data_IF_308407323819
#
_entry.id   IF_308407323819
#
_cell.length_a   1.000
_cell.length_b   1.000
_cell.length_c   1.000
_cell.angle_alpha   90.00
_cell.angle_beta   90.00
_cell.angle_gamma   90.00
#
_symmetry.space_group_name_H-M   'P 1'
#
loop_
_entity.id
_entity.type
_entity.pdbx_description
1 polymer ?
#
# COMPACT_ATOMS: atom_id res chain seq x y z
N UNK A 1 8.43 -5.51 57.47
CA UNK A 1 7.76 -7.00 56.78
C UNK A 1 7.39 -6.60 56.06
N UNK A 2 7.94 -7.61 54.68
CA UNK A 2 8.31 -7.25 53.45
C UNK A 2 7.25 -6.50 52.67
N UNK A 3 7.45 -6.21 51.01
CA UNK A 3 6.97 -5.55 50.72
C UNK A 3 5.94 -5.79 49.24
N UNK A 4 4.81 -4.93 48.74
CA UNK A 4 4.21 -5.42 47.97
C UNK A 4 4.65 -4.37 46.35
N UNK A 5 5.48 -5.28 45.69
CA UNK A 5 5.76 -5.01 44.55
C UNK A 5 5.23 -5.54 43.35
N UNK A 6 4.88 -5.35 42.22
CA UNK A 6 4.86 -5.87 41.00
C UNK A 6 3.73 -7.02 40.99
N UNK A 7 2.68 -6.42 40.15
CA UNK A 7 1.55 -7.36 39.33
C UNK A 7 0.73 -7.23 38.22
N UNK A 8 1.72 -6.03 37.45
CA UNK A 8 0.95 -5.39 35.88
C UNK A 8 2.11 -5.45 34.90
N UNK A 9 2.84 -6.78 34.51
CA UNK A 9 3.41 -6.72 33.53
C UNK A 9 3.30 -8.09 33.20
N UNK A 10 2.48 -8.80 33.02
CA UNK A 10 2.29 -10.18 32.71
C UNK A 10 1.16 -10.41 31.47
N UNK A 11 0.71 -9.68 30.72
CA UNK A 11 -0.08 -9.74 30.21
C UNK A 11 -0.34 -9.36 28.74
N UNK A 12 0.97 -9.25 28.03
CA UNK A 12 1.08 -8.70 26.58
C UNK A 12 1.71 -9.46 26.02
N UNK A 13 2.16 -11.21 25.68
CA UNK A 13 2.71 -12.11 25.79
C UNK A 13 1.20 -13.59 25.34
N UNK A 14 0.35 -13.32 25.42
CA UNK A 14 -0.24 -14.62 24.40
C UNK A 14 -1.06 -14.68 23.48
N UNK A 15 -1.40 -13.95 22.47
CA UNK A 15 -2.28 -14.00 21.37
C UNK A 15 -1.12 -14.20 19.86
N UNK A 16 0.41 -14.51 19.88
CA UNK A 16 1.30 -15.03 18.78
C UNK A 16 0.14 -16.52 18.29
N UNK A 17 -0.37 -17.41 19.65
CA UNK A 17 0.35 -19.07 19.19
C UNK A 17 -1.31 -19.29 18.47
N UNK A 18 -2.38 -18.68 17.50
CA UNK A 18 -3.22 -19.04 17.16
C UNK A 18 -3.37 -18.22 15.84
N UNK A 19 -1.96 -17.85 15.04
CA UNK A 19 -2.06 -17.88 14.02
C UNK A 19 -1.67 -18.85 12.72
N UNK A 20 -0.78 -19.70 13.82
CA UNK A 20 0.47 -20.49 13.06
C UNK A 20 -1.06 -21.82 12.51
N UNK A 21 -2.05 -22.59 13.43
CA UNK A 21 -2.90 -23.71 12.84
C UNK A 21 -3.56 -23.34 11.64
N UNK A 22 -3.33 -21.96 11.30
CA UNK A 22 -4.24 -21.83 9.85
C UNK A 22 -3.56 -22.58 8.48
N UNK A 23 -1.93 -22.65 9.02
CA UNK A 23 -0.92 -22.72 7.42
C UNK A 23 -0.79 -24.79 7.80
N UNK A 24 -1.04 -25.45 8.75
CA UNK A 24 -0.67 -26.39 8.83
C UNK A 24 -1.80 -27.85 8.36
N UNK A 25 -3.18 -26.62 8.43
CA UNK A 25 -4.51 -27.62 7.55
C UNK A 25 -4.35 -27.72 6.36
N UNK A 26 -3.39 -27.72 5.73
CA UNK A 26 -2.79 -27.77 3.89
C UNK A 26 -2.88 -29.05 3.74
N UNK A 27 -1.89 -29.74 4.67
CA UNK A 27 -1.22 -31.05 4.51
C UNK A 27 -2.08 -32.31 5.36
N UNK A 28 -3.43 -31.95 5.56
CA UNK A 28 -3.78 -32.97 6.66
C UNK A 28 -5.14 -33.82 5.30
N UNK A 29 -5.49 -33.37 3.87
CA UNK A 29 -6.04 -33.99 3.19
C UNK A 29 -5.41 -35.38 2.91
N UNK A 30 -5.81 -36.69 2.86
CA UNK A 30 -5.32 -37.52 2.19
C UNK A 30 -5.52 -37.62 0.55
N UNK A 31 -4.42 -37.53 0.03
CA UNK A 31 -4.26 -37.68 -1.49
C UNK A 31 -4.62 -39.22 -1.54
N UNK A 32 -5.67 -38.86 -2.14
CA UNK A 32 -6.00 -40.25 -3.20
C UNK A 32 -5.27 -40.16 -4.26
N UNK A 33 -4.30 -41.01 -4.18
CA UNK A 33 -3.00 -41.68 -5.01
C UNK A 33 -4.14 -42.26 -5.68
N UNK A 34 -4.90 -41.76 -7.10
CA UNK A 34 -5.42 -42.70 -8.43
C UNK A 34 -3.98 -42.72 -8.80
N UNK A 35 -3.15 -44.06 -8.99
CA UNK A 35 -2.63 -44.91 -9.85
C UNK A 35 -2.84 -44.75 -11.18
N UNK A 36 -2.39 -42.88 -11.99
CA UNK A 36 -2.62 -42.90 -13.36
C UNK A 36 -1.26 -43.81 -13.84
N UNK A 37 -1.55 -44.49 -14.10
CA UNK A 37 -0.72 -45.62 -15.74
C UNK A 37 0.61 -44.02 -15.98
N UNK A 38 1.63 -44.13 -15.72
CA UNK A 38 2.62 -43.09 -16.00
C UNK A 38 2.22 -43.36 -17.93
N UNK A 39 1.84 -42.46 -18.68
CA UNK A 39 2.01 -41.91 -19.61
C UNK A 39 3.01 -41.13 -19.57
N UNK A 40 4.49 -41.81 -19.84
CA UNK A 40 6.11 -41.00 -20.23
C UNK A 40 5.27 -39.70 -21.60
N UNK A 41 5.03 -38.76 -21.45
CA UNK A 41 5.19 -37.57 -22.02
C UNK A 41 6.45 -36.77 -21.60
N UNK A 42 7.32 -37.09 -22.33
CA UNK A 42 8.00 -35.89 -21.68
C UNK A 42 8.00 -34.38 -22.42
N UNK A 43 7.53 -33.72 -20.80
CA UNK A 43 6.84 -32.30 -21.46
C UNK A 43 8.08 -31.82 -22.00
N UNK A 44 8.30 -31.79 -22.84
CA UNK A 44 9.07 -30.86 -23.35
C UNK A 44 9.43 -28.79 -23.17
N UNK A 45 9.40 -28.21 -22.17
CA UNK A 45 8.95 -27.22 -21.95
C UNK A 45 9.81 -26.03 -22.68
N UNK A 46 8.31 -25.12 -23.11
CA UNK A 46 8.81 -24.13 -24.25
C UNK A 46 10.26 -23.46 -23.68
N UNK A 47 10.70 -23.39 -25.00
CA UNK A 47 11.66 -22.64 -24.94
C UNK A 47 11.68 -21.57 -24.14
N UNK A 48 10.54 -20.65 -24.28
CA UNK A 48 10.61 -19.35 -23.58
C UNK A 48 10.80 -19.80 -22.08
N UNK A 49 9.95 -20.88 -21.46
CA UNK A 49 10.18 -21.29 -20.37
C UNK A 49 12.01 -21.28 -19.61
N UNK A 50 12.53 -21.90 -20.74
CA UNK A 50 13.76 -22.44 -20.12
C UNK A 50 14.76 -20.78 -20.37
N UNK A 51 14.55 -19.86 -20.94
CA UNK A 51 14.85 -18.37 -21.44
C UNK A 51 14.68 -17.47 -19.83
N UNK A 52 13.22 -17.98 -19.50
CA UNK A 52 12.95 -17.14 -18.17
C UNK A 52 13.29 -17.47 -16.73
N UNK A 53 13.90 -19.09 -16.76
CA UNK A 53 14.11 -19.76 -15.66
C UNK A 53 15.72 -19.26 -15.41
N UNK A 54 16.49 -19.13 -17.14
CA UNK A 54 17.85 -18.54 -17.09
C UNK A 54 18.11 -16.96 -16.64
N UNK A 55 16.90 -16.36 -16.72
CA UNK A 55 16.86 -14.98 -16.63
C UNK A 55 16.92 -14.87 -15.02
N UNK A 56 16.44 -15.54 -14.20
CA UNK A 56 16.30 -15.35 -12.62
C UNK A 56 17.52 -15.63 -12.30
N UNK A 57 18.73 -16.01 -12.67
CA UNK A 57 19.88 -16.66 -12.30
C UNK A 57 21.16 -15.78 -12.54
N UNK A 58 21.89 -14.95 -11.65
CA UNK A 58 23.04 -14.42 -12.70
C UNK A 58 24.21 -15.36 -12.60
N UNK A 59 24.68 -15.13 -13.53
CA UNK A 59 25.86 -16.53 -13.64
C UNK A 59 26.91 -15.32 -13.58
N UNK A 60 27.24 -14.10 -13.65
CA UNK A 60 28.08 -13.01 -13.55
C UNK A 60 28.08 -12.34 -12.13
N UNK A 61 29.11 -11.99 -11.63
CA UNK A 61 28.83 -11.03 -10.05
C UNK A 61 28.32 -9.29 -10.80
N UNK A 62 28.72 -9.13 -12.43
CA UNK A 62 27.86 -7.74 -12.87
C UNK A 62 26.85 -8.00 -12.89
N UNK A 63 26.23 -9.18 -13.10
CA UNK A 63 24.11 -9.16 -13.27
C UNK A 63 24.40 -9.59 -12.15
N UNK A 64 24.91 -10.17 -10.79
CA UNK A 64 24.27 -10.14 -9.45
C UNK A 64 24.06 -8.99 -8.95
N UNK A 65 24.83 -7.71 -8.90
CA UNK A 65 24.37 -6.47 -8.42
C UNK A 65 23.26 -6.07 -9.69
N UNK A 66 22.96 -6.13 -10.90
CA UNK A 66 21.88 -5.58 -11.64
C UNK A 66 20.91 -6.34 -11.20
N UNK A 67 20.79 -7.59 -11.39
CA UNK A 67 19.44 -8.26 -10.52
C UNK A 67 19.44 -7.73 -9.03
N UNK A 68 20.28 -7.62 -8.17
CA UNK A 68 19.78 -6.82 -6.86
C UNK A 68 19.49 -5.51 -6.97
N UNK A 69 19.49 -4.83 -7.91
CA UNK A 69 19.09 -3.24 -8.26
C UNK A 69 17.30 -3.14 -8.90
N UNK A 70 17.17 -4.40 -9.51
CA UNK A 70 15.86 -4.73 -9.71
C UNK A 70 15.21 -5.27 -8.81
N UNK A 71 15.68 -6.53 -8.11
CA UNK A 71 14.57 -6.79 -6.86
C UNK A 71 14.40 -5.62 -6.34
N UNK A 72 15.60 -4.88 -5.63
CA UNK A 72 15.52 -3.58 -5.03
C UNK A 72 13.38 -2.83 -5.50
N UNK A 73 14.14 -2.07 -6.89
CA UNK A 73 12.92 -1.56 -7.37
C UNK A 73 11.46 -2.16 -7.15
N UNK A 74 11.54 -3.65 -7.54
CA UNK A 74 10.56 -4.60 -7.59
C UNK A 74 9.61 -4.09 -6.05
N UNK A 75 10.29 -4.46 -5.02
CA UNK A 75 10.48 -3.99 -3.51
C UNK A 75 9.90 -2.81 -2.93
N UNK A 76 10.31 -2.08 -3.81
CA UNK A 76 10.29 -0.66 -3.28
C UNK A 76 8.49 -0.12 -3.80
N UNK A 77 8.55 -0.61 -5.60
CA UNK A 77 7.29 -0.85 -5.93
C UNK A 77 5.96 -1.54 -5.39
N UNK A 78 6.31 -2.69 -4.28
CA UNK A 78 5.50 -3.37 -3.44
C UNK A 78 4.89 -2.81 -2.37
N UNK A 79 6.18 -1.94 -1.88
CA UNK A 79 5.92 -1.23 -0.76
C UNK A 79 4.43 -0.04 -1.19
N UNK A 80 4.79 0.60 -2.14
CA UNK A 80 3.96 1.28 -2.56
C UNK A 80 2.43 1.29 -2.82
N UNK A 81 2.96 0.24 -3.77
CA UNK A 81 0.91 -0.41 -3.67
C UNK A 81 0.70 -1.07 -2.36
N UNK A 82 1.24 -1.71 -1.68
CA UNK A 82 0.78 -1.52 -0.35
C UNK A 82 0.49 -0.81 0.70
N UNK A 83 0.98 0.46 0.43
CA UNK A 83 0.47 1.92 1.35
C UNK A 83 -0.42 1.93 0.49
N UNK A 84 -0.67 2.52 -0.84
CA UNK A 84 -2.12 2.97 -1.30
C UNK A 84 -3.27 2.08 -0.86
N UNK A 85 -2.74 0.69 -1.51
CA UNK A 85 -4.45 -0.26 -0.64
C UNK A 85 -4.56 -0.04 0.62
N UNK A 86 -3.81 -0.05 1.72
CA UNK A 86 -4.25 0.65 3.36
C UNK A 86 -4.75 2.00 3.12
N UNK A 87 -4.35 2.89 2.28
CA UNK A 87 -5.39 4.33 2.52
C UNK A 87 -6.72 4.17 1.71
N UNK A 88 -6.61 2.95 0.69
CA UNK A 88 -7.84 2.76 0.07
C UNK A 88 -8.66 2.30 1.15
N UNK A 89 -8.44 1.11 1.87
CA UNK A 89 -9.01 0.38 2.72
C UNK A 89 -9.60 1.39 4.12
N UNK A 90 -8.72 2.30 4.00
CA UNK A 90 -9.08 3.65 5.57
C UNK A 90 -10.07 4.35 4.82
N UNK A 91 -10.15 4.77 4.16
CA UNK A 91 -11.31 5.71 3.12
C UNK A 91 -12.46 4.71 3.01
N UNK A 92 -12.74 3.49 2.49
CA UNK A 92 -13.59 2.88 2.30
C UNK A 92 -14.20 2.41 3.99
N UNK A 93 -13.45 2.42 4.79
CA UNK A 93 -14.54 2.02 6.11
C UNK A 93 -14.78 3.49 6.77
N UNK A 94 -14.32 4.56 6.23
CA UNK A 94 -14.89 6.14 6.88
C UNK A 94 -16.44 5.87 5.73
N UNK A 95 -16.51 5.32 4.87
CA UNK A 95 -18.09 5.49 4.19
C UNK A 95 -19.07 4.56 5.19
N UNK A 96 -18.81 3.75 6.18
CA UNK A 96 -19.60 3.17 6.82
C UNK A 96 -20.93 2.16 6.33
N UNK A 97 -20.55 1.62 5.18
CA UNK A 97 -21.31 1.26 4.15
C UNK A 97 -22.65 1.85 3.01
N UNK A 98 -22.34 2.89 2.88
CA UNK A 98 -22.65 3.83 1.60
C UNK A 98 -22.38 3.33 0.23
N UNK A 99 -23.34 3.15 0.15
CA UNK A 99 -23.09 2.32 -1.35
C UNK A 99 -22.14 3.39 -2.41
N UNK A 100 -22.98 4.81 -2.51
CA UNK A 100 -22.65 5.83 -3.31
C UNK A 100 -21.16 6.35 -3.14
N UNK A 101 -20.84 6.88 -1.56
CA UNK A 101 -19.88 6.83 -1.27
C UNK A 101 -19.06 6.32 -1.70
N UNK A 102 -18.60 4.57 -1.08
CA UNK A 102 -18.11 3.14 -1.90
C UNK A 102 -17.91 3.27 -3.03
N UNK A 103 -18.74 3.20 -3.94
CA UNK A 103 -18.49 4.03 -5.97
C UNK A 103 -18.15 5.05 -6.17
N UNK A 104 -17.85 6.03 -5.74
CA UNK A 104 -17.32 6.94 -5.76
C UNK A 104 -15.76 7.00 -5.44
N UNK A 105 -15.50 6.47 -4.33
CA UNK A 105 -14.46 6.18 -3.76
C UNK A 105 -13.01 4.79 -4.98
N UNK A 106 -14.20 3.87 -5.21
CA UNK A 106 -13.39 2.91 -6.35
C UNK A 106 -12.75 3.35 -7.34
N UNK A 107 -14.28 4.71 -7.94
CA UNK A 107 -13.50 5.16 -9.63
C UNK A 107 -12.83 6.04 -9.14
N UNK A 108 -12.46 6.68 -8.12
CA UNK A 108 -11.14 7.56 -7.98
C UNK A 108 -9.71 6.85 -7.57
N UNK A 109 -9.98 5.50 -7.29
CA UNK A 109 -8.89 4.44 -6.82
C UNK A 109 -8.64 4.30 -8.27
N UNK A 110 -9.29 3.78 -9.20
CA UNK A 110 -8.76 3.32 -10.60
C UNK A 110 -8.32 4.48 -11.40
N UNK A 111 -8.90 5.78 -11.18
CA UNK A 111 -8.11 6.57 -11.63
C UNK A 111 -6.63 6.45 -11.09
N UNK A 112 -6.24 6.75 -10.04
CA UNK A 112 -5.12 6.91 -9.54
C UNK A 112 -4.14 5.63 -10.24
N UNK A 113 -4.84 4.57 -10.18
CA UNK A 113 -4.05 3.21 -10.61
C UNK A 113 -3.89 3.33 -12.15
N UNK A 114 -4.72 4.13 -12.82
CA UNK A 114 -4.21 4.23 -13.93
C UNK A 114 -3.58 5.33 -14.19
N UNK A 115 -3.24 6.21 -13.28
CA UNK A 115 -2.10 7.35 -13.47
C UNK A 115 -0.85 6.60 -13.38
N UNK A 116 -0.98 5.92 -12.12
CA UNK A 116 0.46 4.68 -11.62
C UNK A 116 0.94 4.03 -12.91
N UNK A 117 -0.06 3.58 -13.29
CA UNK A 117 0.47 2.64 -14.34
C UNK A 117 1.00 2.98 -15.99
N UNK A 118 0.45 4.33 -16.20
CA UNK A 118 0.65 5.04 -17.08
C UNK A 118 2.01 6.25 -17.14
N UNK A 119 2.73 5.81 -15.77
CA UNK A 119 3.76 6.71 -15.22
C UNK A 119 3.32 8.88 -15.42
N UNK A 120 2.12 8.75 -15.70
CA UNK A 120 1.50 10.10 -14.93
C UNK A 120 1.45 10.79 -13.66
N UNK A 121 1.37 9.75 -12.79
CA UNK A 121 1.01 9.99 -11.64
C UNK A 121 2.22 10.52 -11.15
N UNK A 122 1.71 11.74 -9.88
CA UNK A 122 2.58 11.90 -9.01
C UNK A 122 3.76 11.64 -8.13
N UNK A 123 5.23 11.70 -7.89
CA UNK A 123 5.60 11.10 -6.65
C UNK A 123 4.81 10.48 -5.55
N UNK A 124 3.84 11.77 -3.99
CA UNK A 124 3.18 11.50 -3.52
C UNK A 124 1.95 10.31 -3.83
N UNK A 125 1.57 10.54 -4.60
CA UNK A 125 0.41 9.40 -5.34
C UNK A 125 1.09 8.06 -5.35
N UNK A 126 2.13 7.84 -6.61
CA UNK A 126 2.64 6.64 -6.38
C UNK A 126 2.91 5.88 -5.45
N UNK A 127 3.78 7.17 -4.52
CA UNK A 127 4.23 6.49 -3.06
C UNK A 127 3.06 5.88 -1.48
N UNK A 128 1.73 6.35 -2.21
CA UNK A 128 1.10 6.16 -1.28
C UNK A 128 0.85 6.83 -0.16
N UNK A 129 1.55 7.98 0.12
CA UNK A 129 1.10 8.98 1.16
C UNK A 129 -0.26 9.72 1.32
N UNK A 130 -0.65 9.73 2.10
CA UNK A 130 -1.93 10.82 2.42
C UNK A 130 -1.86 12.30 1.77
N UNK A 131 -3.01 12.38 0.64
CA UNK A 131 -2.64 13.85 0.24
C UNK A 131 -2.91 14.51 1.63
N UNK A 132 -1.95 15.16 1.35
CA UNK A 132 -2.34 16.12 2.80
C UNK A 132 -3.82 16.88 2.27
N UNK A 133 -4.89 17.06 3.15
CA UNK A 133 -5.98 17.81 3.02
C UNK A 133 -5.69 19.03 2.23
N UNK A 134 -5.85 19.44 1.06
CA UNK A 134 -5.78 20.24 -0.26
C UNK A 134 -6.33 21.58 0.71
N UNK A 135 -4.81 22.04 1.26
CA UNK A 135 -4.98 23.47 1.75
C UNK A 135 -6.20 24.35 1.25
N UNK A 136 -7.46 24.90 1.93
CA UNK A 136 -8.16 25.53 1.63
C UNK A 136 -7.62 26.61 0.48
N UNK A 137 -8.10 26.41 -0.88
CA UNK A 137 -7.42 27.14 -2.10
C UNK A 137 -8.19 28.30 -2.15
N UNK A 138 -8.47 29.01 -0.74
CA UNK A 138 -9.61 30.29 -0.72
C UNK A 138 -9.54 31.10 0.44
N UNK A 139 -8.30 31.14 1.04
CA UNK A 139 -7.61 32.44 2.09
C UNK A 139 -6.66 32.91 1.15
N UNK A 140 -6.85 33.48 -0.23
CA UNK A 140 -5.69 34.14 -0.99
C UNK A 140 -6.39 35.16 -2.11
N UNK A 141 -7.41 36.12 -1.33
CA UNK A 141 -8.23 37.00 -1.75
C UNK A 141 -8.35 38.79 -1.65
N UNK A 142 -8.62 38.85 -0.15
CA UNK A 142 -9.78 39.55 0.06
C UNK A 142 -8.93 40.33 1.47
N UNK A 143 -7.37 39.93 2.01
CA UNK A 143 -6.84 40.91 3.08
C UNK A 143 -6.46 41.98 2.57
N UNK A 144 -6.58 42.73 1.72
CA UNK A 144 -5.99 43.81 1.29
C UNK A 144 -7.33 45.19 1.80
N UNK A 145 -8.18 44.56 1.85
CA UNK A 145 -9.65 45.13 1.66
C UNK A 145 -9.78 46.17 3.33
N UNK A 146 -9.24 45.19 4.18
CA UNK A 146 -8.95 45.94 5.58
C UNK A 146 -8.50 47.05 6.04
N UNK A 147 -7.44 47.27 5.31
CA UNK A 147 -6.67 49.03 5.48
C UNK A 147 -6.88 50.53 5.25
N UNK A 148 -8.09 50.01 3.80
CA UNK A 148 -8.69 51.25 3.81
C UNK A 148 -9.68 52.48 3.87
N UNK A 149 -10.03 52.16 5.21
CA UNK A 149 -11.46 52.30 5.78
C UNK A 149 -11.52 53.15 6.76
N UNK A 150 -10.07 52.92 7.56
CA UNK A 150 -9.59 53.83 8.76
C UNK A 150 -8.85 55.21 8.59
N UNK A 151 -9.06 55.69 7.83
CA UNK A 151 -7.95 57.19 7.28
C UNK A 151 -8.71 57.99 6.60
N UNK A 152 -10.45 57.63 6.50
CA UNK A 152 -11.16 58.87 5.95
C UNK A 152 -12.51 59.43 7.03
N UNK A 153 -11.95 58.97 7.98
CA UNK A 153 -13.20 59.30 9.60
C UNK A 153 -11.98 60.49 10.43
N UNK A 154 -11.00 60.62 10.25
CA UNK A 154 -9.82 61.47 10.70
C UNK A 154 -10.13 63.07 10.58
N UNK A 155 -10.85 63.55 9.17
CA UNK A 155 -11.22 64.79 8.68
C UNK A 155 -12.61 65.24 9.03
N UNK A 156 -13.16 65.35 9.66
CA UNK A 156 -14.93 65.61 9.70
C UNK A 156 -15.09 66.01 11.34
N UNK A 157 -13.90 66.80 12.20
CA UNK A 157 -14.39 67.00 13.22
C UNK A 157 -13.11 68.60 13.58
N UNK A 158 -13.43 69.30 12.62
CA UNK A 158 -12.36 70.25 13.36
C UNK A 158 -13.55 71.58 12.57
#
# INVERSE_FOLDING_TARGET
MAPLLNAAAAALFVSVAKASEAFDAFDAAPAKVTEHAASSHSHRMPREHLRFQHSLVAQTAAEAEELRTQEERVFEQGRHMRARKALYEKHLAECEGDAFCAKALRARQERVEQLVASGKAPPDMVEGKEEAPAQPQGESRMHWLRHTVSSAFARLTR
#
